data_IF_647935536676
#
_entry.id   IF_647935536676
#
_cell.length_a   1.000
_cell.length_b   1.000
_cell.length_c   1.000
_cell.angle_alpha   90.00
_cell.angle_beta   90.00
_cell.angle_gamma   90.00
#
_symmetry.space_group_name_H-M   'P 1'
#
loop_
_entity.id
_entity.type
_entity.pdbx_description
1 polymer ?
#
# COMPACT_ATOMS: atom_id res chain seq x y z
N UNK A 1 -23.94 -41.86 -11.24
CA UNK A 1 -23.66 -42.99 -11.00
C UNK A 1 -22.68 -43.41 -12.07
N UNK A 2 -21.01 -43.32 -11.44
CA UNK A 2 -19.90 -43.24 -12.40
C UNK A 2 -19.18 -42.02 -12.29
N UNK A 3 -18.09 -42.14 -11.38
CA UNK A 3 -16.67 -43.06 -11.24
C UNK A 3 -16.04 -41.79 -12.19
N UNK A 4 -15.03 -41.30 -11.55
CA UNK A 4 -13.85 -41.06 -11.09
C UNK A 4 -12.99 -41.83 -12.05
N UNK A 5 -12.07 -40.49 -12.42
CA UNK A 5 -10.78 -41.08 -13.41
C UNK A 5 -9.45 -39.78 -12.42
N UNK A 6 -8.86 -40.94 -11.52
CA UNK A 6 -7.60 -39.87 -11.03
C UNK A 6 -6.47 -39.85 -12.63
N UNK A 7 -5.93 -38.90 -12.79
CA UNK A 7 -4.87 -38.46 -13.57
C UNK A 7 -4.10 -37.92 -12.70
N UNK A 8 -3.30 -38.36 -11.45
CA UNK A 8 -1.59 -37.63 -11.40
C UNK A 8 -0.64 -37.36 -12.83
N UNK A 9 -0.73 -36.04 -13.25
CA UNK A 9 0.35 -35.73 -13.57
C UNK A 9 0.99 -34.88 -12.66
N UNK A 10 1.95 -35.44 -11.89
CA UNK A 10 3.18 -34.44 -11.55
C UNK A 10 3.89 -33.74 -12.50
N UNK A 11 3.77 -32.53 -13.15
CA UNK A 11 5.01 -32.43 -13.68
C UNK A 11 5.47 -31.04 -12.38
N UNK A 12 6.85 -31.26 -12.71
CA UNK A 12 8.03 -30.32 -12.34
C UNK A 12 7.78 -28.94 -12.91
N UNK A 13 7.03 -28.38 -12.48
CA UNK A 13 7.54 -26.80 -12.35
C UNK A 13 9.05 -27.23 -12.63
N UNK A 14 9.84 -26.44 -13.40
CA UNK A 14 11.30 -26.28 -13.86
C UNK A 14 11.52 -24.78 -12.99
N UNK A 15 12.16 -25.25 -11.79
CA UNK A 15 12.79 -23.71 -11.38
C UNK A 15 13.09 -23.08 -12.15
N UNK A 16 12.60 -22.21 -13.08
CA UNK A 16 13.18 -20.72 -13.22
C UNK A 16 13.52 -19.59 -12.36
N UNK A 17 15.28 -19.34 -12.43
CA UNK A 17 15.25 -18.63 -11.58
C UNK A 17 14.65 -17.10 -11.51
N UNK A 18 13.67 -16.84 -10.86
CA UNK A 18 12.78 -16.15 -11.12
C UNK A 18 13.21 -15.34 -9.76
N UNK A 19 13.35 -13.62 -9.94
CA UNK A 19 13.24 -13.02 -8.55
C UNK A 19 12.10 -13.45 -7.64
N UNK A 20 12.81 -14.13 -6.34
CA UNK A 20 11.91 -14.48 -5.02
C UNK A 20 11.54 -12.68 -4.38
N UNK A 21 10.10 -13.21 -4.02
CA UNK A 21 9.76 -11.70 -3.39
C UNK A 21 10.52 -11.87 -1.95
N UNK A 22 11.60 -10.25 -1.87
CA UNK A 22 11.82 -10.26 -0.77
C UNK A 22 11.24 -9.02 0.03
N UNK A 23 10.50 -9.42 1.37
CA UNK A 23 10.03 -8.83 2.34
C UNK A 23 11.44 -7.87 3.94
N UNK A 24 12.05 -7.73 3.08
CA UNK A 24 13.23 -7.11 4.10
C UNK A 24 13.38 -5.80 4.41
N UNK A 25 13.22 -5.37 5.19
CA UNK A 25 12.44 -3.84 5.48
C UNK A 25 13.89 -3.04 5.59
N UNK A 26 15.27 -3.74 6.04
CA UNK A 26 16.45 -3.55 7.07
C UNK A 26 16.79 -2.19 5.67
N UNK A 27 17.50 -1.10 6.53
CA UNK A 27 17.78 -0.26 5.42
C UNK A 27 16.80 0.75 4.72
N UNK A 28 15.90 -0.12 4.88
CA UNK A 28 14.39 1.05 3.93
C UNK A 28 14.47 2.41 4.16
N UNK A 29 14.05 3.46 3.28
CA UNK A 29 13.84 4.58 4.01
C UNK A 29 12.21 4.21 3.39
N UNK A 30 10.85 4.67 4.14
CA UNK A 30 9.94 5.13 3.50
C UNK A 30 8.99 5.90 4.27
N UNK A 31 7.88 6.60 3.40
CA UNK A 31 7.46 7.64 3.30
C UNK A 31 5.65 7.46 3.58
N UNK A 32 5.42 7.84 4.74
CA UNK A 32 3.73 7.49 4.87
C UNK A 32 3.18 9.21 4.60
N UNK A 33 1.75 8.64 4.01
CA UNK A 33 1.15 9.73 3.88
C UNK A 33 -0.53 9.24 4.41
N UNK A 34 -1.08 10.31 5.17
CA UNK A 34 -2.16 8.91 6.08
C UNK A 34 -3.43 10.76 5.70
N UNK A 35 -4.37 10.18 5.30
CA UNK A 35 -5.12 11.72 5.14
C UNK A 35 -6.34 11.35 6.69
N UNK A 36 -6.57 12.65 7.26
CA UNK A 36 -7.32 12.96 8.49
C UNK A 36 -8.47 12.30 8.24
N UNK A 37 -9.27 12.90 7.37
CA UNK A 37 -10.89 12.48 7.41
C UNK A 37 -11.07 11.11 7.38
N UNK A 38 -12.14 10.80 8.30
CA UNK A 38 -12.43 9.42 9.04
C UNK A 38 -11.17 8.77 9.76
N UNK A 39 -10.59 9.72 10.67
CA UNK A 39 -9.54 9.47 11.56
C UNK A 39 -9.44 7.93 12.34
N UNK A 40 -10.32 7.75 13.58
CA UNK A 40 -10.29 6.45 13.72
C UNK A 40 -10.25 5.07 12.93
N UNK A 41 -10.45 5.24 11.64
CA UNK A 41 -10.18 4.06 10.42
C UNK A 41 -8.56 4.41 9.86
N UNK A 42 -8.85 5.80 9.98
CA UNK A 42 -6.84 5.90 9.29
C UNK A 42 -5.69 5.96 10.11
N UNK A 43 -6.38 6.10 11.55
CA UNK A 43 -5.49 5.34 12.43
C UNK A 43 -5.23 4.20 12.51
N UNK A 44 -6.20 3.56 12.40
CA UNK A 44 -6.34 1.87 12.36
C UNK A 44 -5.25 1.50 11.36
N UNK A 45 -5.25 2.29 10.21
CA UNK A 45 -4.27 1.55 9.36
C UNK A 45 -2.78 1.65 9.24
N UNK A 46 -2.83 3.27 10.08
CA UNK A 46 -1.37 3.73 10.27
C UNK A 46 -0.94 3.27 11.12
N UNK A 47 -1.57 2.49 12.59
CA UNK A 47 -1.15 1.47 13.50
C UNK A 47 -0.61 0.50 13.04
N UNK A 48 -1.44 -0.49 12.28
CA UNK A 48 -1.25 -1.77 11.58
C UNK A 48 0.02 -1.55 10.64
N UNK A 49 0.12 -0.41 9.99
CA UNK A 49 1.07 -0.27 8.63
C UNK A 49 2.41 -0.08 9.72
N UNK A 50 2.55 1.13 10.57
CA UNK A 50 3.50 1.32 11.43
C UNK A 50 4.36 -0.05 12.06
N UNK A 51 3.33 -1.13 12.76
CA UNK A 51 3.73 -1.97 13.60
C UNK A 51 4.47 -3.35 12.60
N UNK A 52 3.85 -3.32 11.28
CA UNK A 52 4.05 -3.92 10.21
C UNK A 52 5.92 -3.88 9.91
N UNK A 53 5.87 -2.53 9.19
CA UNK A 53 6.79 -1.84 9.31
C UNK A 53 8.54 -2.19 9.78
N UNK A 54 7.81 -2.19 11.36
CA UNK A 54 8.86 -2.57 12.23
C UNK A 54 9.13 -4.17 12.31
N UNK A 55 8.43 -4.99 12.42
CA UNK A 55 8.71 -6.34 12.67
C UNK A 55 9.10 -6.41 10.77
N UNK A 56 9.47 -5.78 9.77
CA UNK A 56 10.13 -6.39 8.63
C UNK A 56 11.16 -5.42 8.84
N UNK A 57 11.89 -4.64 9.86
CA UNK A 57 13.04 -4.32 10.40
C UNK A 57 13.35 -2.93 9.90
N UNK A 58 12.25 -2.01 9.43
CA UNK A 58 12.08 -0.84 9.20
C UNK A 58 12.52 -0.26 10.39
N UNK A 59 13.35 0.93 10.07
CA UNK A 59 13.63 1.90 11.58
C UNK A 59 12.94 2.93 11.86
N UNK A 60 12.41 3.48 13.19
CA UNK A 60 11.82 4.29 13.38
C UNK A 60 12.33 6.00 12.35
N UNK A 61 13.24 5.69 12.52
CA UNK A 61 14.43 6.73 12.10
C UNK A 61 14.30 7.24 10.18
N UNK A 62 14.24 5.87 9.52
CA UNK A 62 14.16 5.94 8.27
C UNK A 62 12.35 5.83 7.70
N UNK A 63 11.30 6.21 8.85
CA UNK A 63 10.08 6.57 8.66
C UNK A 63 9.91 7.79 8.29
N UNK A 64 9.24 8.18 7.82
CA UNK A 64 8.57 10.08 7.50
C UNK A 64 6.82 9.82 7.26
N UNK A 65 6.37 9.95 8.41
CA UNK A 65 4.87 10.12 8.49
C UNK A 65 4.05 10.83 8.65
N UNK A 66 3.46 11.86 7.55
CA UNK A 66 2.83 12.59 7.73
C UNK A 66 1.44 12.72 7.47
N UNK A 67 0.71 13.90 7.78
CA UNK A 67 -0.97 13.83 7.35
C UNK A 67 -1.41 14.78 6.66
N UNK A 68 -2.12 14.65 6.29
CA UNK A 68 -2.83 16.00 5.22
C UNK A 68 -4.69 15.52 5.24
N UNK A 69 -5.26 16.68 5.04
CA UNK A 69 -7.21 16.74 5.55
C UNK A 69 -7.36 15.21 5.03
N UNK A 70 -7.65 15.01 3.51
CA UNK A 70 -8.23 13.79 3.12
C UNK A 70 -7.48 12.97 1.81
N UNK A 71 -8.29 12.27 1.02
CA UNK A 71 -8.11 11.65 0.01
C UNK A 71 -7.27 12.30 -1.08
N UNK A 72 -7.73 12.93 -1.73
CA UNK A 72 -7.42 14.34 -2.44
C UNK A 72 -6.19 14.82 -2.87
N UNK A 73 -5.99 15.31 -1.31
CA UNK A 73 -4.63 15.45 -1.07
C UNK A 73 -3.38 14.44 -0.99
N UNK A 74 -3.89 13.48 -0.96
CA UNK A 74 -2.50 12.23 -0.58
C UNK A 74 -1.60 12.35 -1.83
N UNK A 75 -1.66 12.54 -3.53
CA UNK A 75 -1.11 12.86 -4.43
C UNK A 75 -0.12 13.67 -4.14
N UNK A 76 -0.97 14.82 -4.31
CA UNK A 76 0.34 16.05 -3.90
C UNK A 76 1.26 15.73 -2.93
N UNK A 77 1.06 15.29 -1.55
CA UNK A 77 1.94 14.79 -0.58
C UNK A 77 2.79 13.88 -0.80
N UNK A 78 2.20 12.64 -1.83
CA UNK A 78 3.34 11.81 -1.81
C UNK A 78 4.46 12.28 -3.12
N UNK A 79 3.73 12.91 -4.16
CA UNK A 79 4.73 13.72 -5.24
C UNK A 79 5.76 14.71 -4.02
N UNK A 80 5.36 15.69 -3.44
CA UNK A 80 6.53 16.31 -2.83
C UNK A 80 7.43 15.27 -1.83
N UNK A 81 7.18 13.90 -1.23
CA UNK A 81 7.86 13.29 -0.90
C UNK A 81 8.81 12.35 -1.95
N UNK A 82 8.64 12.21 -3.11
CA UNK A 82 9.06 11.49 -4.10
C UNK A 82 9.93 12.58 -4.41
N UNK A 83 10.02 13.77 -4.75
CA UNK A 83 10.71 15.16 -5.19
C UNK A 83 12.07 15.03 -4.47
N UNK A 84 12.11 14.74 -2.95
CA UNK A 84 13.13 14.80 -2.36
C UNK A 84 14.16 13.35 -2.26
N UNK A 85 13.63 12.87 -3.53
CA UNK A 85 14.57 11.35 -3.68
C UNK A 85 15.08 10.73 -1.94
N UNK A 86 14.33 10.97 -0.94
CA UNK A 86 15.01 10.19 0.44
C UNK A 86 14.38 8.99 0.57
N UNK A 87 13.33 8.48 -0.18
CA UNK A 87 12.52 7.39 0.30
C UNK A 87 12.96 6.31 -1.14
N UNK A 88 12.76 5.26 -0.65
CA UNK A 88 12.79 4.20 -1.38
C UNK A 88 11.12 3.28 -1.72
N UNK A 89 10.60 3.91 -0.99
CA UNK A 89 8.75 3.67 -1.39
C UNK A 89 8.17 4.29 -0.54
N UNK A 90 6.16 4.66 -0.85
CA UNK A 90 6.01 5.60 -0.18
C UNK A 90 4.22 4.46 0.03
N UNK A 91 4.21 5.33 0.92
CA UNK A 91 2.50 4.58 1.61
C UNK A 91 1.31 5.54 1.72
N UNK A 92 0.20 5.42 1.15
CA UNK A 92 -0.85 5.85 1.12
C UNK A 92 -1.40 5.43 1.97
N UNK A 93 -2.19 6.06 3.32
CA UNK A 93 -3.58 5.79 4.11
C UNK A 93 -4.75 6.82 3.98
N UNK A 94 -5.54 6.61 3.43
CA UNK A 94 -6.89 6.95 3.41
C UNK A 94 -8.22 6.11 3.91
N UNK A 95 -9.14 6.69 3.85
CA UNK A 95 -10.85 5.65 4.05
C UNK A 95 -11.41 6.44 3.37
N UNK A 96 -12.32 6.09 2.58
CA UNK A 96 -13.33 6.77 1.60
C UNK A 96 -14.48 6.06 1.71
N UNK A 97 -15.54 6.28 2.30
CA UNK A 97 -17.30 5.68 2.28
C UNK A 97 -18.15 6.12 1.64
N UNK A 98 -18.85 5.31 1.18
CA UNK A 98 -19.81 6.00 0.14
C UNK A 98 -21.03 6.87 0.87
N UNK A 99 -21.23 8.00 -0.03
CA UNK A 99 -22.05 8.71 0.53
C UNK A 99 -23.14 9.04 -0.03
N UNK A 100 -24.34 9.48 -0.16
CA UNK A 100 -25.14 9.60 -0.93
C UNK A 100 -25.15 10.61 -2.44
N UNK A 101 -24.11 11.25 -2.97
CA UNK A 101 -23.72 11.69 -3.87
C UNK A 101 -22.72 11.03 -4.62
N UNK A 102 -22.46 11.35 -5.87
CA UNK A 102 -21.17 11.53 -6.83
C UNK A 102 -19.71 11.54 -6.29
N UNK A 103 -19.72 12.31 -4.82
CA UNK A 103 -18.52 12.51 -4.21
C UNK A 103 -17.49 11.78 -3.81
N UNK A 104 -18.23 10.38 -3.62
CA UNK A 104 -17.61 9.03 -3.18
C UNK A 104 -16.87 8.42 -4.82
N UNK A 105 -17.36 8.49 -5.56
CA UNK A 105 -16.67 8.14 -7.34
C UNK A 105 -15.67 9.26 -7.90
N UNK A 106 -15.81 10.33 -7.39
CA UNK A 106 -14.85 11.47 -7.53
C UNK A 106 -13.97 11.03 -6.68
N UNK A 107 -14.15 11.63 -5.27
CA UNK A 107 -12.87 11.03 -4.61
C UNK A 107 -11.59 9.60 -4.61
N UNK A 108 -12.49 8.69 -5.16
CA UNK A 108 -11.86 7.29 -5.06
C UNK A 108 -11.24 7.29 -6.45
N UNK A 109 -11.80 7.97 -7.76
CA UNK A 109 -11.33 7.68 -8.95
C UNK A 109 -9.99 8.61 -9.15
N UNK A 110 -10.21 9.98 -8.52
CA UNK A 110 -9.41 11.15 -8.40
C UNK A 110 -7.91 10.79 -7.56
N UNK A 111 -8.31 10.16 -6.10
CA UNK A 111 -6.98 9.91 -5.12
C UNK A 111 -6.46 8.32 -6.00
N UNK A 112 -7.30 7.44 -5.90
CA UNK A 112 -6.47 6.20 -7.15
C UNK A 112 -5.43 6.69 -8.08
N UNK A 113 -6.03 7.63 -8.89
CA UNK A 113 -5.82 8.32 -10.29
C UNK A 113 -4.43 9.00 -10.10
N UNK A 114 -4.36 9.68 -8.86
CA UNK A 114 -2.96 10.61 -8.96
C UNK A 114 -2.16 9.64 -7.75
N UNK A 115 -2.48 8.34 -7.07
CA UNK A 115 -1.33 7.68 -6.67
C UNK A 115 -0.46 7.33 -7.38
N UNK A 116 -1.31 6.50 -8.74
CA UNK A 116 -0.56 5.53 -9.50
C UNK A 116 0.38 6.86 -10.81
N UNK A 117 0.03 7.76 -10.77
CA UNK A 117 0.54 8.92 -11.82
C UNK A 117 1.87 9.31 -10.73
N UNK A 118 1.97 9.53 -9.42
CA UNK A 118 3.24 10.00 -8.88
C UNK A 118 4.12 8.55 -9.05
N UNK A 119 3.49 7.82 -8.50
CA UNK A 119 4.33 6.32 -8.60
C UNK A 119 5.51 6.06 -10.24
N UNK A 120 4.31 6.10 -11.38
CA UNK A 120 5.11 6.19 -12.53
C UNK A 120 5.72 7.24 -13.18
N UNK A 121 5.42 8.57 -12.78
CA UNK A 121 6.63 9.70 -13.15
C UNK A 121 7.51 10.16 -12.37
N UNK A 122 7.45 9.62 -11.36
CA UNK A 122 8.79 9.61 -10.49
C UNK A 122 9.76 8.24 -10.19
N UNK A 123 9.14 6.64 -11.03
CA UNK A 123 9.79 5.63 -10.83
C UNK A 123 9.88 5.18 -8.90
N UNK A 124 8.88 5.71 -8.28
CA UNK A 124 8.93 4.92 -6.95
C UNK A 124 8.01 4.06 -6.76
N UNK A 125 7.80 3.37 -5.98
CA UNK A 125 6.89 2.13 -5.41
C UNK A 125 5.78 3.07 -4.48
N UNK A 126 4.36 2.79 -4.39
CA UNK A 126 3.63 3.19 -3.86
C UNK A 126 2.27 2.13 -3.57
N UNK A 127 1.90 2.04 -2.12
CA UNK A 127 1.72 1.41 -1.75
C UNK A 127 0.41 1.64 -1.35
N UNK A 128 -0.39 1.37 -2.17
CA UNK A 128 -2.21 2.23 -1.95
C UNK A 128 -3.15 1.51 -1.34
N UNK A 129 -3.42 2.08 0.31
CA UNK A 129 -4.13 1.56 1.03
C UNK A 129 -4.87 2.82 1.22
N UNK A 130 -5.68 3.40 0.40
CA UNK A 130 -6.74 4.46 0.72
C UNK A 130 -7.59 2.96 0.17
N UNK A 131 -8.54 2.88 1.66
CA UNK A 131 -10.21 2.35 1.62
C UNK A 131 -11.10 2.69 0.76
N UNK A 132 -11.47 1.83 0.27
CA UNK A 132 -12.99 2.53 -0.45
C UNK A 132 -14.16 1.42 0.33
N UNK A 133 -15.09 1.96 0.85
CA UNK A 133 -16.18 0.96 1.13
C UNK A 133 -17.14 1.71 1.05
N UNK A 134 -18.57 0.76 1.11
CA UNK A 134 -20.11 1.14 0.81
C UNK A 134 -20.49 1.43 2.57
N UNK A 135 -19.30 1.11 3.58
CA UNK A 135 -20.34 1.36 4.88
C UNK A 135 -19.09 1.40 5.88
N UNK A 136 -19.51 2.11 7.00
CA UNK A 136 -17.98 2.05 7.72
C UNK A 136 -17.82 0.70 8.62
N UNK A 137 -18.76 -0.01 8.66
CA UNK A 137 -18.08 -1.57 9.26
C UNK A 137 -17.38 -2.18 8.18
N UNK A 138 -17.96 -2.00 7.04
CA UNK A 138 -16.64 -2.49 6.15
C UNK A 138 -15.61 -2.14 6.36
N UNK A 139 -15.37 -1.07 6.42
CA UNK A 139 -14.13 -0.25 6.19
C UNK A 139 -13.42 -0.41 7.52
N UNK A 140 -13.90 -0.78 8.78
CA UNK A 140 -13.31 -0.73 10.08
C UNK A 140 -13.21 -2.33 9.97
N UNK A 141 -13.75 -3.35 9.40
CA UNK A 141 -13.34 -5.01 8.87
C UNK A 141 -11.90 -5.02 8.51
N UNK A 142 -11.52 -4.43 7.15
CA UNK A 142 -10.75 -4.22 6.62
C UNK A 142 -9.36 -3.46 7.13
N UNK A 143 -9.28 -2.30 7.61
CA UNK A 143 -8.50 -1.48 8.06
C UNK A 143 -7.08 -1.80 8.47
N UNK A 144 -7.29 -3.11 9.59
CA UNK A 144 -5.46 -3.28 10.26
C UNK A 144 -4.99 -4.11 9.23
N UNK A 145 -5.63 -5.12 8.28
CA UNK A 145 -5.07 -6.03 7.00
C UNK A 145 -4.73 -5.19 6.22
N UNK A 146 -5.31 -4.29 6.08
CA UNK A 146 -5.20 -2.99 4.51
C UNK A 146 -4.02 -2.20 4.99
N UNK A 147 -3.69 -1.93 6.49
CA UNK A 147 -2.55 -0.94 6.68
C UNK A 147 -1.17 -2.27 6.97
N UNK A 148 -1.42 -3.25 7.19
CA UNK A 148 -0.46 -4.39 6.96
C UNK A 148 0.09 -5.03 5.68
N UNK A 149 -0.70 -4.95 4.88
CA UNK A 149 -0.26 -4.99 3.38
C UNK A 149 0.09 -4.42 3.00
N UNK A 150 0.02 -2.97 3.38
CA UNK A 150 0.74 -1.77 2.33
C UNK A 150 1.94 -2.18 3.30
N UNK A 151 2.56 -2.09 4.24
CA UNK A 151 3.68 -2.01 4.49
C UNK A 151 4.59 -3.18 3.84
N UNK A 152 3.90 -4.39 3.37
CA UNK A 152 4.47 -5.66 2.97
C UNK A 152 4.98 -5.22 1.52
N UNK A 153 3.58 -4.89 1.00
CA UNK A 153 3.77 -3.80 -0.55
C UNK A 153 5.10 -2.97 -0.85
N UNK A 154 4.69 -2.35 0.56
CA UNK A 154 6.06 -1.30 0.11
C UNK A 154 7.18 -1.89 -0.12
N UNK A 155 7.93 -2.38 1.01
CA UNK A 155 8.87 -2.85 1.41
C UNK A 155 9.11 -4.03 0.41
N UNK A 156 7.91 -5.10 -0.44
CA UNK A 156 8.82 -5.72 -1.73
C UNK A 156 8.60 -4.73 -2.73
N UNK A 157 8.15 -4.04 -3.11
CA UNK A 157 8.29 -3.22 -3.88
C UNK A 157 9.38 -2.59 -4.33
N UNK A 158 9.90 -2.17 -3.27
CA UNK A 158 11.39 -1.38 -2.92
C UNK A 158 12.66 -2.40 -3.26
N UNK A 159 12.43 -3.42 -3.07
CA UNK A 159 13.72 -4.59 -2.92
C UNK A 159 13.51 -4.93 -4.49
N UNK A 160 12.43 -4.73 -5.19
CA UNK A 160 12.33 -5.41 -6.81
C UNK A 160 12.90 -4.52 -7.26
N UNK A 161 12.48 -3.49 -6.69
CA UNK A 161 12.97 -2.40 -7.82
C UNK A 161 14.49 -2.18 -7.88
N UNK A 162 15.34 -2.17 -6.52
CA UNK A 162 16.53 -2.08 -6.17
C UNK A 162 17.21 -3.06 -7.52
N UNK A 163 16.80 -4.52 -6.81
CA UNK A 163 17.18 -6.01 -7.74
C UNK A 163 16.84 -5.36 -9.19
N UNK A 164 16.06 -4.90 -9.66
CA UNK A 164 16.10 -4.51 -11.44
C UNK A 164 16.82 -3.37 -11.64
N UNK A 165 17.67 -2.62 -10.98
CA UNK A 165 18.27 -1.55 -11.91
C UNK A 165 19.40 -1.89 -10.90
#
# INVERSE_FOLDING_TARGET
MQDADKGETGDGVASGGGLKAKIDGRNLRIGIVQARFNAALTDTLARACLAELSALGVTPQHIKHITVPGALEIPLALFALAETEDHDALIALGCIIRGETYHFELVANESGAGVTRVSLDNEIPIANAILTADTEDQARARAADKGRDAARVAVEMANLLDDLT
#
